data_IF_210825145316
#
_entry.id   IF_210825145316
#
_cell.length_a   1.000
_cell.length_b   1.000
_cell.length_c   1.000
_cell.angle_alpha   90.00
_cell.angle_beta   90.00
_cell.angle_gamma   90.00
#
_symmetry.space_group_name_H-M   'P 1'
#
loop_
_entity.id
_entity.type
_entity.pdbx_description
1 polymer ?
#
# COMPACT_ATOMS: atom_id res chain seq x y z
N UNK A 1 20.93 -14.24 -2.64
CA UNK A 1 19.79 -14.92 -1.31
C UNK A 1 18.21 -15.63 -2.44
N UNK A 2 18.35 -15.28 -3.26
CA UNK A 2 17.01 -16.32 -4.18
C UNK A 2 17.06 -17.32 -4.14
N UNK A 3 18.07 -18.01 -4.25
CA UNK A 3 18.35 -19.73 -4.94
C UNK A 3 17.94 -20.11 -3.14
N UNK A 4 17.58 -20.03 -1.70
CA UNK A 4 17.14 -20.59 -0.62
C UNK A 4 16.04 -20.45 -0.54
N UNK A 5 15.20 -19.43 -0.93
CA UNK A 5 14.19 -19.03 -0.85
C UNK A 5 13.34 -19.69 -1.63
N UNK A 6 13.81 -19.80 -3.03
CA UNK A 6 12.88 -20.86 -3.98
C UNK A 6 12.97 -22.10 -4.09
N UNK A 7 14.31 -22.83 -3.25
CA UNK A 7 14.62 -24.18 -2.32
C UNK A 7 13.26 -24.54 -1.46
N UNK A 8 13.04 -23.20 -0.47
CA UNK A 8 12.28 -23.21 0.66
C UNK A 8 10.72 -23.37 0.31
N UNK A 9 10.43 -22.81 -0.33
CA UNK A 9 9.28 -22.74 -1.23
C UNK A 9 9.04 -24.00 -1.87
N UNK A 10 9.70 -24.67 -2.97
CA UNK A 10 9.51 -25.72 -3.81
C UNK A 10 9.29 -27.38 -2.54
N UNK A 11 10.01 -26.63 -1.51
CA UNK A 11 10.51 -27.84 -0.70
C UNK A 11 8.93 -27.92 0.31
N UNK A 12 8.46 -26.78 0.43
CA UNK A 12 7.26 -26.62 1.23
C UNK A 12 5.95 -26.73 0.55
N UNK A 13 5.91 -26.43 -0.62
CA UNK A 13 5.06 -27.14 -1.77
C UNK A 13 5.43 -29.02 -1.90
N UNK A 14 6.06 -29.34 -2.26
CA UNK A 14 6.35 -30.54 -2.16
C UNK A 14 5.61 -31.29 -1.03
N UNK A 15 5.78 -31.25 0.25
CA UNK A 15 5.93 -31.75 1.36
C UNK A 15 4.11 -31.30 1.96
N UNK A 16 3.40 -30.51 1.11
CA UNK A 16 1.99 -29.95 1.01
C UNK A 16 1.16 -30.90 0.29
N UNK A 17 2.26 -31.00 -0.85
CA UNK A 17 1.18 -31.94 -1.61
C UNK A 17 1.20 -33.34 -1.32
N UNK A 18 2.07 -34.03 -0.31
CA UNK A 18 2.26 -35.23 0.04
C UNK A 18 1.45 -35.49 0.57
N UNK A 19 1.29 -34.39 1.65
CA UNK A 19 0.26 -34.76 2.86
C UNK A 19 -1.23 -34.51 2.28
N UNK A 20 -1.66 -33.84 1.30
CA UNK A 20 -3.01 -33.91 0.44
C UNK A 20 -3.18 -35.00 0.14
N UNK A 21 -2.08 -35.80 -0.91
CA UNK A 21 -1.99 -37.38 -1.12
C UNK A 21 -2.31 -37.95 0.06
N UNK A 22 -1.68 -37.83 0.88
CA UNK A 22 -1.60 -39.33 2.55
C UNK A 22 -2.39 -38.92 2.86
N UNK A 23 -3.39 -37.30 2.52
CA UNK A 23 -4.74 -37.61 3.35
C UNK A 23 -5.83 -38.34 2.89
N UNK A 24 -5.30 -38.15 1.26
CA UNK A 24 -6.90 -39.09 0.79
C UNK A 24 -6.11 -40.41 0.22
N UNK A 25 -5.46 -40.83 0.62
CA UNK A 25 -4.71 -42.08 0.46
C UNK A 25 -5.73 -42.66 1.46
N UNK A 26 -4.98 -42.20 3.41
CA UNK A 26 -5.90 -42.80 4.42
C UNK A 26 -7.16 -42.70 4.44
N UNK A 27 -8.04 -41.85 3.92
CA UNK A 27 -9.31 -41.85 3.97
C UNK A 27 -10.23 -43.16 3.18
N UNK A 28 -9.19 -43.10 1.52
CA UNK A 28 -9.93 -44.30 0.71
C UNK A 28 -9.92 -46.06 1.48
N UNK A 29 -8.17 -45.95 2.05
CA UNK A 29 -8.03 -47.43 2.42
C UNK A 29 -8.52 -47.82 4.08
N UNK A 30 -8.74 -46.41 4.51
CA UNK A 30 -8.99 -46.78 5.73
C UNK A 30 -10.23 -46.00 6.20
N UNK A 31 -11.36 -46.24 5.99
CA UNK A 31 -12.52 -45.55 6.36
C UNK A 31 -12.02 -45.20 8.06
N UNK A 32 -11.82 -45.81 9.01
CA UNK A 32 -12.03 -45.36 10.25
C UNK A 32 -11.09 -44.39 10.53
N UNK A 33 -10.15 -43.95 10.14
CA UNK A 33 -8.86 -42.76 9.69
C UNK A 33 -9.72 -41.43 9.54
N UNK A 34 -11.38 -41.45 8.77
CA UNK A 34 -11.66 -40.63 8.17
C UNK A 34 -11.04 -39.13 8.50
N UNK A 35 -11.08 -38.73 9.65
CA UNK A 35 -10.95 -37.52 10.74
C UNK A 35 -8.92 -37.37 10.65
N UNK A 36 -8.59 -38.27 11.12
CA UNK A 36 -7.37 -37.81 10.25
C UNK A 36 -6.84 -37.59 8.84
N UNK A 37 -7.58 -38.15 7.97
CA UNK A 37 -7.03 -38.11 6.51
C UNK A 37 -7.63 -36.34 6.44
N UNK A 38 -9.07 -36.24 6.91
CA UNK A 38 -9.15 -35.21 6.08
C UNK A 38 -8.17 -33.76 7.08
N UNK A 39 -7.98 -33.71 8.20
CA UNK A 39 -7.00 -33.23 8.96
C UNK A 39 -5.64 -32.74 8.44
N UNK A 40 -5.49 -34.02 8.24
CA UNK A 40 -3.75 -34.20 7.23
C UNK A 40 -4.24 -33.32 5.93
N UNK A 41 -5.62 -33.45 4.94
CA UNK A 41 -5.36 -32.49 4.35
C UNK A 41 -5.46 -31.21 4.21
N UNK A 42 -6.02 -30.67 5.90
CA UNK A 42 -6.17 -29.12 5.82
C UNK A 42 -4.97 -28.69 6.16
N UNK A 43 -4.20 -29.48 6.75
CA UNK A 43 -2.47 -29.16 7.13
C UNK A 43 -2.02 -28.84 5.85
N UNK A 44 -1.98 -29.78 5.41
CA UNK A 44 -1.32 -29.79 3.52
C UNK A 44 -2.34 -28.38 2.68
N UNK A 45 -3.05 -28.16 2.91
CA UNK A 45 -3.73 -27.08 2.25
C UNK A 45 -3.19 -25.65 2.56
N UNK A 46 -3.25 -25.89 4.44
CA UNK A 46 -2.63 -24.56 4.73
C UNK A 46 -1.58 -24.14 4.85
N UNK A 47 -0.13 -25.29 4.71
CA UNK A 47 0.85 -25.42 4.22
C UNK A 47 1.08 -24.13 2.95
N UNK A 48 0.40 -25.04 2.02
CA UNK A 48 0.37 -24.51 0.71
C UNK A 48 0.26 -22.92 0.42
N UNK A 49 -0.64 -22.47 1.17
CA UNK A 49 -1.45 -21.14 1.38
C UNK A 49 -0.58 -20.05 2.28
N UNK A 50 0.10 -20.90 2.97
CA UNK A 50 1.37 -19.89 3.58
C UNK A 50 2.61 -20.32 2.87
N UNK A 51 2.96 -20.92 2.25
CA UNK A 51 4.15 -20.97 0.98
C UNK A 51 4.24 -19.99 -0.11
N UNK A 52 2.69 -19.94 -0.44
CA UNK A 52 2.35 -18.66 -2.28
C UNK A 52 2.49 -17.55 -1.28
N UNK A 53 1.93 -17.22 0.21
CA UNK A 53 1.68 -15.75 0.34
C UNK A 53 3.39 -14.95 0.50
N UNK A 54 4.68 -15.92 1.32
CA UNK A 54 5.87 -15.56 1.08
C UNK A 54 6.41 -15.23 0.06
N UNK A 55 5.77 -15.84 -1.24
CA UNK A 55 6.74 -15.46 -2.47
C UNK A 55 6.11 -14.40 -2.97
N UNK A 56 5.23 -14.02 -3.11
CA UNK A 56 4.74 -12.72 -3.54
C UNK A 56 5.71 -11.11 -2.60
N UNK A 57 5.84 -11.61 -1.29
CA UNK A 57 6.44 -10.06 -0.81
C UNK A 57 7.73 -10.42 -1.44
N UNK A 58 8.07 -11.65 -1.46
CA UNK A 58 10.07 -11.64 -2.11
C UNK A 58 9.58 -10.81 -3.52
N UNK A 59 9.17 -11.44 -3.95
CA UNK A 59 9.04 -10.71 -5.44
C UNK A 59 8.89 -9.09 -5.39
N UNK A 60 8.05 -8.34 -4.37
CA UNK A 60 7.95 -7.09 -5.37
C UNK A 60 9.06 -6.51 -4.02
N UNK A 61 9.56 -6.97 -2.96
CA UNK A 61 11.25 -6.54 -2.54
C UNK A 61 12.28 -6.77 -3.71
N UNK A 62 12.32 -7.85 -4.20
CA UNK A 62 13.61 -7.88 -5.40
C UNK A 62 13.05 -6.82 -6.41
N UNK A 63 11.49 -7.01 -7.17
CA UNK A 63 11.55 -6.05 -8.10
C UNK A 63 11.58 -4.21 -7.93
N UNK A 64 11.34 -3.86 -6.39
CA UNK A 64 11.53 -2.66 -5.90
C UNK A 64 12.96 -2.39 -5.32
N UNK A 65 13.61 -3.17 -5.38
CA UNK A 65 15.40 -2.37 -4.84
C UNK A 65 16.03 -1.89 -6.09
N UNK A 66 16.87 -0.69 -5.66
CA UNK A 66 17.48 0.37 -6.38
C UNK A 66 16.31 1.30 -7.13
N UNK A 67 15.21 1.36 -6.78
CA UNK A 67 14.16 2.51 -7.13
C UNK A 67 13.98 3.04 -5.52
N UNK A 68 14.35 4.75 -6.00
CA UNK A 68 13.80 5.59 -5.20
C UNK A 68 12.52 6.79 -5.07
N UNK A 69 12.46 7.15 -3.72
CA UNK A 69 10.94 7.69 -4.03
C UNK A 69 10.88 8.34 -5.17
N UNK A 70 12.04 9.44 -5.00
CA UNK A 70 11.98 10.33 -6.30
C UNK A 70 11.60 9.69 -7.41
N UNK A 71 12.64 8.60 -8.01
CA UNK A 71 11.94 7.56 -9.30
C UNK A 71 10.25 7.29 -9.65
N UNK A 72 9.88 7.31 -8.61
CA UNK A 72 8.46 6.46 -9.03
C UNK A 72 7.32 7.30 -8.37
N UNK A 73 7.66 8.79 -7.62
CA UNK A 73 6.93 9.82 -7.38
C UNK A 73 5.95 10.40 -8.76
N UNK A 74 5.16 10.67 -8.49
CA UNK A 74 4.07 11.51 -9.60
C UNK A 74 4.05 13.06 -9.06
N UNK A 75 5.08 14.01 -9.71
CA UNK A 75 5.06 15.41 -9.78
C UNK A 75 3.79 16.18 -10.62
N UNK A 76 2.49 15.17 -10.83
CA UNK A 76 1.01 15.86 -11.07
C UNK A 76 0.27 15.90 -9.89
N UNK A 77 0.23 16.24 -9.01
CA UNK A 77 -0.14 16.08 -7.67
C UNK A 77 -1.23 17.53 -7.71
N UNK A 78 -2.07 17.74 -7.15
CA UNK A 78 -3.05 18.29 -6.92
C UNK A 78 -3.37 19.44 -5.21
N UNK A 79 -2.81 20.07 -4.79
CA UNK A 79 -2.53 20.57 -3.95
C UNK A 79 -3.21 22.20 -3.85
N UNK A 80 -4.06 22.21 -2.51
CA UNK A 80 -4.85 23.27 -2.00
C UNK A 80 -4.04 24.13 -1.06
N UNK A 81 -4.72 25.68 -0.90
CA UNK A 81 -3.95 26.76 -0.46
C UNK A 81 -4.51 26.61 1.35
N UNK A 82 -3.45 26.61 1.94
CA UNK A 82 -4.50 26.34 3.42
C UNK A 82 -5.01 26.94 4.23
N UNK A 83 -5.90 28.50 3.41
CA UNK A 83 -6.17 29.62 3.96
C UNK A 83 -7.75 29.82 2.98
N UNK A 84 -7.92 28.77 1.84
CA UNK A 84 -9.16 28.37 1.14
C UNK A 84 -10.49 28.29 2.58
N UNK A 85 -11.57 28.38 2.35
CA UNK A 85 -12.88 28.12 2.99
C UNK A 85 -12.99 26.58 2.34
N UNK A 86 -13.77 25.95 3.29
CA UNK A 86 -14.22 24.53 2.62
C UNK A 86 -15.29 24.55 1.58
N UNK A 87 -15.78 25.58 1.56
CA UNK A 87 -17.44 25.93 0.45
C UNK A 87 -16.44 26.85 -1.07
N UNK A 88 -15.40 27.09 -0.50
CA UNK A 88 -14.39 27.28 -2.30
C UNK A 88 -13.52 26.12 -2.66
N UNK A 89 -13.50 25.19 -1.36
CA UNK A 89 -12.44 24.29 -2.00
C UNK A 89 -13.27 23.25 -2.89
N UNK A 90 -15.08 23.14 -2.47
CA UNK A 90 -16.10 22.32 -3.37
C UNK A 90 -16.56 22.73 -4.29
N UNK A 91 -16.59 23.89 -4.36
CA UNK A 91 -16.87 24.62 -5.57
C UNK A 91 -16.08 24.52 -6.38
N UNK A 92 -14.64 24.65 -6.52
CA UNK A 92 -14.05 24.47 -7.41
C UNK A 92 -13.23 22.99 -7.92
N UNK A 93 -13.50 22.04 -6.90
CA UNK A 93 -12.96 20.89 -7.00
C UNK A 93 -14.02 19.90 -7.47
N UNK A 94 -15.33 20.38 -7.52
CA UNK A 94 -16.28 19.00 -7.83
C UNK A 94 -16.31 18.70 -9.52
N UNK A 95 -15.36 19.69 -9.79
CA UNK A 95 -15.05 19.92 -11.59
C UNK A 95 -13.85 18.75 -11.58
N UNK A 96 -13.37 18.44 -10.58
CA UNK A 96 -11.67 17.92 -10.63
C UNK A 96 -11.13 16.31 -10.65
N UNK A 97 -12.84 15.55 -10.80
CA UNK A 97 -12.87 14.12 -10.13
C UNK A 97 -13.04 13.43 -8.90
N UNK A 98 -12.67 12.13 -8.47
CA UNK A 98 -13.66 11.44 -7.32
C UNK A 98 -11.98 11.60 -6.78
N UNK A 99 -11.56 12.38 -5.93
CA UNK A 99 -10.54 12.41 -5.36
C UNK A 99 -10.85 12.52 -3.40
N UNK A 100 -10.15 11.69 -3.00
CA UNK A 100 -11.39 11.45 -1.62
C UNK A 100 -10.40 12.45 -0.71
N UNK A 101 -8.89 13.03 -0.99
CA UNK A 101 -8.33 13.88 -0.02
C UNK A 101 -7.11 15.06 -1.13
N UNK A 102 -7.08 15.69 -0.38
CA UNK A 102 -6.15 17.20 -0.86
C UNK A 102 -4.71 17.66 -0.10
N UNK A 103 -3.70 17.50 -0.78
CA UNK A 103 -2.46 18.54 -0.20
C UNK A 103 -2.68 19.49 0.33
N UNK A 104 -2.90 19.99 1.46
CA UNK A 104 -2.52 21.27 1.78
C UNK A 104 -1.40 22.07 1.81
N UNK A 105 -0.75 22.81 1.18
CA UNK A 105 0.00 23.80 1.08
C UNK A 105 0.01 25.22 1.19
N UNK A 106 1.19 25.80 1.96
CA UNK A 106 1.18 27.09 1.99
C UNK A 106 2.70 27.85 1.08
N UNK A 107 2.09 28.29 0.12
CA UNK A 107 3.05 28.33 -1.39
C UNK A 107 4.09 26.80 -1.77
N UNK A 108 5.39 26.63 -1.57
CA UNK A 108 5.74 25.57 -1.92
C UNK A 108 5.73 24.51 -0.67
N UNK A 109 5.27 25.11 0.25
CA UNK A 109 5.83 23.76 2.00
C UNK A 109 4.16 23.45 2.00
N UNK A 110 4.52 22.12 2.51
CA UNK A 110 3.60 21.25 2.69
C UNK A 110 2.93 21.41 3.82
N UNK A 111 1.48 22.03 4.46
CA UNK A 111 1.17 21.77 5.58
C UNK A 111 0.43 20.50 6.38
N UNK A 112 -0.23 20.42 5.81
CA UNK A 112 -0.87 19.01 6.11
C UNK A 112 -2.10 18.17 4.50
N UNK A 113 -3.05 17.47 5.22
CA UNK A 113 -3.34 16.75 4.23
C UNK A 113 -5.06 16.63 4.94
N UNK A 114 -5.97 17.31 3.90
CA UNK A 114 -7.49 17.49 4.19
C UNK A 114 -8.41 15.50 3.35
N UNK A 115 -8.97 15.04 4.13
CA UNK A 115 -9.72 14.23 3.31
C UNK A 115 -11.17 14.89 3.79
N UNK A 116 -11.84 14.05 2.60
CA UNK A 116 -13.14 14.44 2.27
C UNK A 116 -14.41 13.94 3.49
N UNK A 117 -13.40 13.00 4.69
CA UNK A 117 -14.00 12.71 5.60
C UNK A 117 -13.65 13.46 6.69
N UNK A 118 -12.92 14.34 6.97
CA UNK A 118 -12.85 15.40 7.64
C UNK A 118 -14.00 16.79 7.22
N UNK A 119 -14.10 16.86 6.32
CA UNK A 119 -15.07 18.23 5.66
C UNK A 119 -16.34 17.68 6.50
N UNK A 120 -16.70 16.01 5.86
CA UNK A 120 -17.79 15.73 6.04
C UNK A 120 -18.17 15.93 8.04
N UNK A 121 -17.00 16.00 8.73
CA UNK A 121 -17.21 16.64 10.27
C UNK A 121 -17.86 17.33 10.49
N UNK A 122 -17.44 18.51 9.78
CA UNK A 122 -18.34 19.99 9.80
C UNK A 122 -19.54 19.88 8.96
N UNK A 123 -20.24 20.74 10.11
CA UNK A 123 -21.83 21.19 9.45
C UNK A 123 -21.67 21.91 8.33
N UNK A 124 -22.43 21.37 7.75
CA UNK A 124 -22.56 22.43 6.05
C UNK A 124 -22.63 24.62 6.30
N UNK A 125 -23.77 24.61 7.56
CA UNK A 125 -23.62 25.76 7.74
C UNK A 125 -22.57 26.92 8.07
N UNK A 126 -21.27 26.33 8.46
CA UNK A 126 -20.06 26.91 8.59
C UNK A 126 -19.14 26.38 7.42
N UNK A 127 -19.25 26.15 6.64
CA UNK A 127 -18.15 25.48 5.66
C UNK A 127 -18.02 26.67 4.70
N UNK A 128 -18.74 28.05 4.58
CA UNK A 128 -18.26 29.08 4.04
C UNK A 128 -17.11 30.22 4.89
N UNK A 129 -17.28 29.81 6.50
CA UNK A 129 -16.49 30.30 7.36
C UNK A 129 -15.44 29.73 8.03
N UNK A 130 -15.38 28.47 7.49
CA UNK A 130 -13.82 27.36 7.98
C UNK A 130 -13.45 27.14 7.09
N UNK A 131 -11.80 27.93 7.35
CA UNK A 131 -10.60 27.42 6.89
C UNK A 131 -10.15 26.09 6.61
N UNK A 132 -9.82 25.79 5.88
CA UNK A 132 -8.52 24.13 5.52
C UNK A 132 -7.86 24.17 6.66
N UNK A 133 -7.05 25.14 6.79
CA UNK A 133 -6.17 24.51 7.81
C UNK A 133 -6.61 24.25 9.30
N UNK A 134 -7.99 24.93 9.86
CA UNK A 134 -8.41 24.34 10.84
C UNK A 134 -9.18 22.81 10.70
N UNK A 135 -9.14 22.14 9.99
CA UNK A 135 -9.58 20.79 9.80
C UNK A 135 -8.74 19.89 9.18
N UNK A 136 -7.45 20.30 8.14
CA UNK A 136 -6.70 19.19 7.85
C UNK A 136 -6.31 18.61 9.13
N UNK A 137 -5.44 17.41 8.64
CA UNK A 137 -4.82 17.02 9.39
C UNK A 137 -3.19 17.29 9.06
N UNK A 138 -2.22 17.94 9.78
CA UNK A 138 -1.17 18.45 10.37
C UNK A 138 0.09 17.72 9.71
N UNK A 139 1.22 18.23 9.13
CA UNK A 139 2.21 17.43 8.36
C UNK A 139 3.13 16.44 9.55
N UNK A 140 2.90 16.94 10.70
CA UNK A 140 3.42 16.46 11.67
C UNK A 140 2.81 14.81 12.22
N UNK A 141 1.54 14.74 11.55
CA UNK A 141 0.38 13.46 11.72
C UNK A 141 0.82 12.62 10.57
N UNK A 142 1.33 13.63 9.32
CA UNK A 142 1.57 12.43 8.24
C UNK A 142 2.88 11.73 8.29
N UNK A 143 2.90 10.62 7.66
CA UNK A 143 3.95 9.86 6.91
C UNK A 143 4.48 11.39 5.92
N UNK A 144 5.52 11.46 5.68
CA UNK A 144 6.38 12.48 4.58
C UNK A 144 7.95 11.19 4.17
N UNK A 145 8.02 11.36 3.06
CA UNK A 145 9.05 10.51 3.05
C UNK A 145 10.11 11.57 2.14
N UNK A 146 11.61 11.90 1.78
CA UNK A 146 12.37 12.34 0.81
C UNK A 146 12.35 11.57 -0.44
N UNK A 147 13.01 12.32 -1.07
CA UNK A 147 12.95 11.70 -2.47
C UNK A 147 14.05 10.32 -2.37
N UNK A 148 15.26 10.48 -1.79
CA UNK A 148 16.17 9.25 -1.31
C UNK A 148 15.56 8.36 -1.31
N UNK A 149 14.92 8.31 -0.57
CA UNK A 149 14.73 7.16 0.39
C UNK A 149 13.74 5.81 -1.01
N UNK A 150 14.67 4.30 -0.68
CA UNK A 150 13.85 3.23 -1.03
C UNK A 150 12.58 2.82 -1.27
N UNK A 151 11.89 2.74 -2.31
CA UNK A 151 10.68 2.97 -3.25
C UNK A 151 10.13 1.14 -1.85
N UNK A 152 11.12 0.35 -1.19
CA UNK A 152 10.63 -0.48 -0.40
C UNK A 152 10.23 -0.17 0.90
N UNK A 153 11.34 0.74 1.08
CA UNK A 153 10.94 1.50 2.72
C UNK A 153 9.99 2.23 2.93
N UNK A 154 9.27 3.06 1.67
CA UNK A 154 8.27 3.52 1.21
C UNK A 154 6.99 2.99 1.03
N UNK A 155 7.07 1.87 0.58
CA UNK A 155 6.01 0.15 0.74
C UNK A 155 5.61 0.19 1.88
N UNK A 156 6.79 -0.33 3.08
CA UNK A 156 6.64 -1.03 4.02
C UNK A 156 5.76 0.13 5.24
N UNK A 157 6.27 1.24 4.87
CA UNK A 157 5.70 2.38 6.14
C UNK A 157 4.12 3.16 5.95
N UNK A 158 4.09 2.43 4.40
CA UNK A 158 2.64 3.20 3.71
C UNK A 158 1.22 1.52 4.41
N UNK A 159 2.67 0.62 4.79
CA UNK A 159 1.75 -0.88 5.28
C UNK A 159 1.65 -0.65 6.90
N UNK A 160 2.55 -0.10 7.54
CA UNK A 160 2.40 0.60 9.07
C UNK A 160 1.53 1.08 9.37
N UNK A 161 1.75 2.74 8.17
CA UNK A 161 0.40 3.66 8.37
C UNK A 161 -0.76 3.29 7.95
N UNK A 162 -0.99 2.08 6.98
CA UNK A 162 -2.22 2.08 6.72
C UNK A 162 -2.81 3.11 5.55
N UNK A 163 -1.80 3.65 4.82
CA UNK A 163 -1.86 4.66 3.86
C UNK A 163 -1.86 4.34 2.57
N UNK A 164 -2.80 4.97 1.04
CA UNK A 164 -2.85 4.35 0.03
C UNK A 164 -1.77 5.39 -0.65
N UNK A 165 -1.22 6.57 -0.28
CA UNK A 165 -0.29 7.44 -0.60
C UNK A 165 0.21 8.10 0.58
N UNK A 166 1.66 8.63 0.05
CA UNK A 166 2.75 9.30 0.87
C UNK A 166 3.27 10.31 0.37
N UNK A 167 3.53 11.84 0.51
CA UNK A 167 3.66 12.85 0.30
C UNK A 167 5.44 12.81 0.01
N UNK A 168 6.02 13.12 -0.72
CA UNK A 168 7.67 13.21 -1.05
C UNK A 168 7.90 15.03 -1.03
N UNK A 169 8.76 14.97 0.15
CA UNK A 169 9.14 16.19 0.67
C UNK A 169 10.50 16.18 0.30
N UNK A 170 11.12 17.31 0.20
CA UNK A 170 12.77 17.84 -0.02
C UNK A 170 12.83 19.36 0.54
N UNK A 171 13.42 19.43 1.89
CA UNK A 171 14.25 20.71 2.53
C UNK A 171 12.43 21.27 2.88
N UNK A 172 11.31 20.51 2.99
CA UNK A 172 10.32 21.00 3.46
C UNK A 172 9.43 21.47 2.50
N UNK A 173 9.38 21.64 1.21
CA UNK A 173 8.68 21.65 0.24
C UNK A 173 8.31 20.49 -0.44
N UNK A 174 6.99 19.95 -1.00
CA UNK A 174 6.30 19.36 -1.74
C UNK A 174 6.95 19.08 -2.62
N UNK A 175 8.14 18.32 -3.38
CA UNK A 175 8.30 18.03 -4.70
C UNK A 175 7.52 16.99 -5.17
N UNK A 176 6.37 15.81 -4.67
CA UNK A 176 5.86 14.89 -5.11
C UNK A 176 4.87 14.12 -4.72
N UNK A 177 4.22 12.74 -4.69
CA UNK A 177 3.68 12.27 -4.29
C UNK A 177 3.73 10.68 -4.84
N UNK A 178 4.16 9.82 -4.24
CA UNK A 178 4.45 8.14 -4.27
C UNK A 178 2.42 7.82 -3.53
N UNK A 179 2.53 6.59 -4.64
CA UNK A 179 1.39 5.98 -4.40
C UNK A 179 1.40 4.71 -3.86
N UNK A 180 0.69 4.01 -3.70
CA UNK A 180 0.98 2.23 -3.01
C UNK A 180 1.00 1.79 -4.81
N UNK A 181 -0.11 2.58 -5.91
CA UNK A 181 -0.58 2.16 -7.17
C UNK A 181 1.04 1.94 -7.91
N UNK A 182 1.50 2.88 -7.80
CA UNK A 182 2.46 3.60 -8.76
C UNK A 182 4.21 2.75 -8.15
N UNK A 183 4.24 2.30 -7.15
CA UNK A 183 5.33 0.98 -6.67
C UNK A 183 4.80 -0.16 -7.24
N UNK A 184 3.93 -0.49 -7.13
CA UNK A 184 3.11 -1.83 -7.65
C UNK A 184 3.53 -1.85 -8.89
N UNK A 185 3.11 -1.04 -9.77
CA UNK A 185 3.15 -0.79 -11.14
C UNK A 185 4.55 -1.07 -11.79
N UNK A 186 5.28 -0.27 -10.57
CA UNK A 186 7.20 -0.54 -11.09
C UNK A 186 7.60 -1.97 -10.82
N UNK A 187 6.84 -2.15 -9.78
CA UNK A 187 7.37 -3.92 -8.97
C UNK A 187 6.98 -5.23 -10.79
N UNK A 188 5.68 -4.31 -11.20
CA UNK A 188 4.91 -5.47 -12.07
C UNK A 188 5.88 -4.96 -13.82
N UNK A 189 6.24 -3.74 -13.76
CA UNK A 189 7.10 -3.82 -15.24
C UNK A 189 8.25 -4.28 -14.90
N UNK A 190 8.92 -3.98 -13.92
CA UNK A 190 10.52 -5.15 -13.75
C UNK A 190 10.53 -6.10 -14.13
N UNK A 191 9.02 -6.98 -13.40
CA UNK A 191 9.51 -8.25 -13.46
C UNK A 191 8.81 -8.81 -15.00
N UNK A 192 8.01 -7.93 -15.69
CA UNK A 192 7.62 -8.44 -17.46
C UNK A 192 8.74 -8.14 -18.04
N UNK A 193 9.79 -6.69 -17.83
CA UNK A 193 10.39 -6.53 -19.14
C UNK A 193 11.87 -6.86 -18.55
N UNK A 194 12.16 -7.41 -17.46
CA UNK A 194 14.02 -7.89 -16.84
C UNK A 194 14.87 -7.01 -17.07
N UNK A 195 14.25 -5.56 -16.34
CA UNK A 195 15.99 -4.30 -16.11
C UNK A 195 16.37 -4.86 -15.07
#
# INVERSE_FOLDING_TARGET
QGTATKIAVFVGHVIAYLMLLGGILLVVFNPHLLFSGIWLMFIGWFLNQAATGSAHHARIRDALHGYSAGDLMSTNFQSVPEDLTIEELLRQRVAAGPRSWFLVVQGPFLRGLLSLGDVKKVPRRRWSATQIASVMQPIQKLGVVSPQVEALEVLEEMDEKEVQEMPVVEQGTLVGVVTRASLLRAAQLRHEFGF
#
